data_IF_319050987070
#
_entry.id   IF_319050987070
#
_cell.length_a   1.000
_cell.length_b   1.000
_cell.length_c   1.000
_cell.angle_alpha   90.00
_cell.angle_beta   90.00
_cell.angle_gamma   90.00
#
_symmetry.space_group_name_H-M   'P 1'
#
loop_
_entity.id
_entity.type
_entity.pdbx_description
1 polymer ?
#
# COMPACT_ATOMS: atom_id res chain seq x y z
N UNK A 1 9.88 5.51 4.46
CA UNK A 1 11.32 5.89 5.00
C UNK A 1 11.65 6.35 5.94
N UNK A 2 11.23 6.49 7.01
CA UNK A 2 11.62 7.36 8.24
C UNK A 2 12.66 6.60 8.87
N UNK A 3 12.33 5.24 9.16
CA UNK A 3 12.84 4.37 10.05
C UNK A 3 14.44 3.83 9.75
N UNK A 4 14.13 3.88 8.67
CA UNK A 4 15.47 3.72 7.48
C UNK A 4 16.88 4.27 8.38
N UNK A 5 17.88 3.60 9.25
CA UNK A 5 19.04 4.57 9.39
C UNK A 5 20.34 4.39 8.21
N UNK A 6 21.29 5.12 8.06
CA UNK A 6 22.38 4.70 7.24
C UNK A 6 23.12 3.48 7.89
N UNK A 7 22.88 3.86 9.63
CA UNK A 7 23.48 2.50 10.34
C UNK A 7 22.96 1.25 10.26
N UNK A 8 21.88 1.38 10.27
CA UNK A 8 21.29 -0.14 9.94
C UNK A 8 21.36 -0.75 8.52
N UNK A 9 21.31 0.25 7.49
CA UNK A 9 21.69 0.01 6.02
C UNK A 9 22.86 -0.48 6.01
N UNK A 10 24.31 -0.13 6.77
CA UNK A 10 25.57 -0.67 6.80
C UNK A 10 26.06 -1.65 7.78
N UNK A 11 25.02 -1.82 8.64
CA UNK A 11 24.89 -3.36 9.18
C UNK A 11 24.18 -4.38 8.38
N UNK A 12 23.25 -4.63 7.69
CA UNK A 12 22.45 -4.97 6.66
C UNK A 12 23.72 -5.13 5.67
N UNK A 13 24.28 -4.66 5.04
CA UNK A 13 25.42 -5.05 4.01
C UNK A 13 26.35 -5.43 4.77
N UNK A 14 26.82 -5.26 5.52
CA UNK A 14 28.30 -5.72 6.12
C UNK A 14 29.15 -4.67 5.25
N UNK A 15 29.22 -3.29 5.80
CA UNK A 15 29.73 -2.13 5.42
C UNK A 15 30.05 -0.91 6.61
N UNK A 16 30.57 0.07 6.25
CA UNK A 16 30.20 1.07 7.27
C UNK A 16 29.91 2.20 6.59
N UNK A 17 29.31 3.05 7.45
CA UNK A 17 28.33 4.33 6.98
C UNK A 17 29.20 5.32 5.91
N UNK A 18 30.59 5.21 6.26
CA UNK A 18 31.76 5.92 5.83
C UNK A 18 31.49 5.73 4.02
N UNK A 19 31.17 4.26 4.32
CA UNK A 19 31.39 3.97 2.35
C UNK A 19 29.98 4.38 1.86
N UNK A 20 28.65 4.44 2.69
CA UNK A 20 27.68 4.60 2.03
C UNK A 20 27.36 6.37 2.16
N UNK A 21 28.32 7.02 2.73
CA UNK A 21 27.75 8.79 2.75
C UNK A 21 28.96 8.80 1.23
N UNK A 22 29.93 7.92 1.40
CA UNK A 22 31.28 8.32 -0.01
C UNK A 22 30.44 8.17 -1.10
N UNK A 23 29.67 7.20 -1.31
CA UNK A 23 28.66 6.59 -2.48
C UNK A 23 27.52 7.31 -2.87
N UNK A 24 26.65 8.02 -1.51
CA UNK A 24 25.64 8.62 -1.98
C UNK A 24 25.30 9.94 -1.17
N UNK A 25 26.33 10.19 -0.83
CA UNK A 25 26.13 11.35 0.08
C UNK A 25 25.45 11.69 1.40
N UNK A 26 24.27 11.26 1.21
CA UNK A 26 23.38 11.47 2.42
C UNK A 26 22.28 10.50 1.99
N UNK A 27 21.34 10.62 3.13
CA UNK A 27 20.20 9.17 2.80
C UNK A 27 19.26 9.77 1.99
N UNK A 28 19.18 11.24 1.25
CA UNK A 28 18.11 11.56 0.05
C UNK A 28 18.80 10.77 -0.78
N UNK A 29 20.47 11.20 -1.28
CA UNK A 29 21.28 10.51 -2.97
C UNK A 29 20.74 8.99 -2.55
N UNK A 30 20.90 8.72 -1.07
CA UNK A 30 20.74 6.63 -0.82
C UNK A 30 19.33 6.62 -1.48
N UNK A 31 18.36 7.62 -1.34
CA UNK A 31 16.68 7.11 -1.51
C UNK A 31 16.30 7.67 -3.04
N UNK A 32 17.28 8.51 -3.46
CA UNK A 32 17.35 8.65 -4.86
C UNK A 32 17.81 7.97 -5.76
N UNK A 33 19.06 7.03 -5.53
CA UNK A 33 19.47 5.96 -5.90
C UNK A 33 19.10 4.58 -6.13
N UNK A 34 18.20 4.58 -4.79
CA UNK A 34 17.05 3.04 -4.99
C UNK A 34 15.95 3.53 -5.94
N UNK A 35 15.74 4.41 -6.14
CA UNK A 35 14.46 4.89 -7.21
C UNK A 35 14.68 4.48 -8.38
N UNK A 36 15.75 5.14 -8.67
CA UNK A 36 16.08 4.93 -10.08
C UNK A 36 16.83 3.19 -10.65
N UNK A 37 17.25 2.68 -9.99
CA UNK A 37 17.22 1.06 -10.00
C UNK A 37 15.77 0.33 -9.97
N UNK A 38 14.69 1.62 -9.04
CA UNK A 38 13.51 0.73 -9.04
C UNK A 38 12.98 0.99 -10.19
N UNK A 39 13.58 2.13 -10.93
CA UNK A 39 12.71 3.15 -12.34
C UNK A 39 13.02 2.07 -13.37
N UNK A 40 14.60 1.93 -13.58
CA UNK A 40 14.86 1.00 -14.22
C UNK A 40 14.12 -0.82 -14.29
N UNK A 41 14.17 -1.46 -12.82
CA UNK A 41 13.81 -2.59 -12.62
C UNK A 41 12.65 -2.67 -13.32
N UNK A 42 11.53 -1.51 -13.32
CA UNK A 42 9.89 -1.64 -13.38
C UNK A 42 10.10 -1.45 -14.89
N UNK A 43 10.62 -0.58 -15.37
CA UNK A 43 10.72 -0.19 -17.07
C UNK A 43 11.12 -1.60 -17.81
N UNK A 44 12.05 -2.48 -16.96
CA UNK A 44 12.56 -4.16 -17.38
C UNK A 44 11.48 -4.93 -17.60
N UNK A 45 10.77 -4.76 -16.59
CA UNK A 45 9.79 -5.68 -16.05
C UNK A 45 8.32 -5.51 -16.95
N UNK A 46 7.91 -4.39 -17.36
CA UNK A 46 7.02 -3.85 -18.70
C UNK A 46 7.52 -4.11 -19.92
N UNK A 47 8.65 -4.19 -20.13
CA UNK A 47 9.32 -4.87 -21.61
C UNK A 47 8.88 -6.32 -21.77
N UNK A 48 9.51 -6.58 -20.52
CA UNK A 48 9.19 -8.46 -20.70
C UNK A 48 7.89 -8.83 -20.50
N UNK A 49 7.22 -7.91 -19.85
CA UNK A 49 5.97 -8.33 -19.77
C UNK A 49 4.80 -8.37 -21.02
N UNK A 50 5.32 -7.03 -21.75
CA UNK A 50 4.47 -6.72 -22.97
C UNK A 50 5.13 -7.27 -24.00
N UNK A 51 6.42 -7.87 -24.18
CA UNK A 51 6.77 -8.72 -25.32
C UNK A 51 6.33 -10.29 -24.93
N UNK A 52 6.04 -10.94 -23.99
CA UNK A 52 5.55 -12.30 -23.33
C UNK A 52 3.96 -11.83 -24.39
N UNK A 53 3.67 -11.25 -24.20
CA UNK A 53 1.70 -11.19 -25.02
C UNK A 53 2.08 -10.51 -26.23
N UNK A 54 3.35 -10.21 -26.67
CA UNK A 54 3.07 -9.37 -28.09
C UNK A 54 1.92 -9.99 -29.22
N UNK A 55 1.03 -9.54 -29.91
CA UNK A 55 0.57 -10.12 -30.96
C UNK A 55 -0.93 -10.44 -30.41
N UNK A 56 -1.17 -10.90 -29.13
CA UNK A 56 -2.71 -11.00 -28.37
C UNK A 56 -3.79 -10.06 -28.69
N UNK A 57 -4.83 -10.60 -29.42
CA UNK A 57 -5.62 -9.15 -29.46
C UNK A 57 -6.19 -8.55 -28.03
N UNK A 58 -6.49 -7.29 -28.39
CA UNK A 58 -6.71 -6.73 -27.03
C UNK A 58 -8.51 -6.93 -26.75
N UNK A 59 -8.70 -7.99 -26.54
CA UNK A 59 -10.36 -7.84 -26.33
C UNK A 59 -10.82 -7.51 -24.80
N UNK A 60 -11.90 -7.42 -24.90
CA UNK A 60 -12.24 -7.40 -23.18
C UNK A 60 -11.98 -8.98 -21.83
N UNK A 61 -12.13 -9.66 -22.83
CA UNK A 61 -11.28 -10.91 -21.48
C UNK A 61 -10.31 -11.17 -21.77
N UNK A 62 -9.02 -10.98 -22.91
CA UNK A 62 -8.04 -10.88 -22.63
C UNK A 62 -7.60 -9.69 -22.21
N UNK A 63 -8.21 -8.84 -22.28
CA UNK A 63 -7.32 -7.59 -21.39
C UNK A 63 -7.19 -7.94 -19.94
N UNK A 64 -8.80 -8.38 -19.39
CA UNK A 64 -8.91 -8.40 -17.68
C UNK A 64 -8.35 -9.36 -17.56
N UNK A 65 -8.10 -10.48 -18.52
CA UNK A 65 -7.10 -11.23 -17.78
C UNK A 65 -5.48 -10.73 -17.68
N UNK A 66 -5.36 -10.32 -18.56
CA UNK A 66 -3.85 -9.60 -18.48
C UNK A 66 -3.35 -8.25 -17.47
N UNK A 67 -4.61 -7.58 -17.14
CA UNK A 67 -4.68 -6.51 -15.66
C UNK A 67 -4.37 -7.97 -14.67
N UNK A 68 -5.20 -8.98 -14.84
CA UNK A 68 -5.31 -9.24 -13.29
C UNK A 68 -4.29 -10.28 -12.99
N UNK A 69 -3.06 -10.87 -14.43
CA UNK A 69 -1.85 -11.30 -14.23
C UNK A 69 -0.82 -10.08 -13.92
N UNK A 70 -1.22 -9.07 -14.63
CA UNK A 70 0.00 -7.67 -14.29
C UNK A 70 -0.21 -7.74 -12.74
N UNK A 71 -1.44 -7.50 -11.85
CA UNK A 71 -1.60 -7.41 -10.47
C UNK A 71 -0.91 -8.74 -9.54
N UNK A 72 -0.98 -9.44 -10.20
CA UNK A 72 -0.50 -10.95 -9.51
C UNK A 72 0.99 -10.69 -9.58
N UNK A 73 1.90 -10.48 -10.59
CA UNK A 73 3.03 -10.43 -10.86
C UNK A 73 3.66 -9.51 -10.05
N UNK A 74 3.18 -8.41 -9.88
CA UNK A 74 3.28 -6.92 -9.20
C UNK A 74 3.24 -7.22 -7.63
N UNK A 75 2.16 -7.82 -7.07
CA UNK A 75 2.29 -8.71 -5.49
C UNK A 75 3.64 -9.98 -5.06
N UNK A 76 4.13 -10.31 -6.05
CA UNK A 76 4.44 -11.62 -6.23
C UNK A 76 5.93 -11.16 -5.56
N UNK A 77 6.37 -12.32 -4.94
CA UNK A 77 8.24 -12.20 -3.71
C UNK A 77 8.86 -11.38 -4.79
N UNK A 78 9.06 -11.72 -6.21
CA UNK A 78 10.28 -10.96 -6.92
C UNK A 78 10.12 -9.63 -7.06
N UNK A 79 8.61 -8.86 -7.07
CA UNK A 79 9.14 -7.75 -7.90
C UNK A 79 8.64 -6.39 -6.42
N UNK A 80 9.85 -6.93 -5.60
CA UNK A 80 10.55 -5.78 -4.58
C UNK A 80 10.98 -4.45 -4.92
N UNK A 81 10.98 -4.04 -6.45
CA UNK A 81 10.94 -2.87 -6.57
C UNK A 81 9.60 -1.88 -6.59
N UNK A 82 8.70 -2.72 -6.62
CA UNK A 82 7.43 -2.07 -6.21
C UNK A 82 6.80 -1.62 -4.70
N UNK A 83 7.57 -2.61 -3.80
CA UNK A 83 7.66 -2.12 -2.54
C UNK A 83 8.49 -0.88 -2.41
N UNK A 84 9.22 -0.57 -3.18
CA UNK A 84 9.85 1.02 -2.88
C UNK A 84 9.05 1.91 -3.61
N UNK A 85 8.63 1.87 -4.39
CA UNK A 85 7.28 2.64 -4.52
C UNK A 85 6.65 3.26 -4.16
N UNK A 86 5.66 2.14 -3.37
CA UNK A 86 5.03 2.18 -2.11
C UNK A 86 5.12 3.38 -0.93
N UNK A 87 6.38 2.40 -0.67
CA UNK A 87 7.26 3.52 0.44
C UNK A 87 7.34 4.91 0.06
N UNK A 88 7.89 4.75 -1.37
CA UNK A 88 7.90 6.78 -1.63
C UNK A 88 6.65 7.29 -1.58
N UNK A 89 5.49 6.99 -2.88
CA UNK A 89 3.91 7.43 -2.16
C UNK A 89 3.32 7.35 -0.84
N UNK A 90 4.13 7.20 0.36
CA UNK A 90 3.46 7.16 1.34
C UNK A 90 3.91 8.36 2.45
N UNK A 91 5.21 8.64 1.66
CA UNK A 91 6.05 9.70 2.88
C UNK A 91 5.83 11.57 2.79
N UNK A 92 5.57 12.01 3.58
CA UNK A 92 4.17 13.37 3.20
C UNK A 92 4.86 14.63 2.78
N UNK A 93 6.71 14.36 2.77
CA UNK A 93 7.43 15.50 2.71
C UNK A 93 8.34 14.59 0.71
N UNK A 94 8.05 15.71 -0.07
CA UNK A 94 8.07 15.48 -1.34
C UNK A 94 9.16 16.52 -1.57
N UNK A 95 10.40 16.04 -1.93
CA UNK A 95 11.28 17.17 -2.63
C UNK A 95 10.93 17.40 -4.25
N UNK A 96 11.66 18.31 -4.68
CA UNK A 96 12.13 18.08 -5.96
C UNK A 96 11.98 17.36 -6.91
N UNK A 97 13.16 16.45 -6.53
CA UNK A 97 13.81 15.40 -7.15
C UNK A 97 12.83 14.02 -7.25
N UNK A 98 12.44 14.04 -6.21
CA UNK A 98 11.75 12.92 -5.28
C UNK A 98 10.29 13.00 -6.64
N UNK A 99 9.98 14.38 -7.05
CA UNK A 99 8.87 14.86 -7.70
C UNK A 99 9.13 14.32 -8.96
N UNK A 100 10.07 14.41 -9.77
CA UNK A 100 11.14 14.33 -11.12
C UNK A 100 10.80 12.69 -11.10
N UNK A 101 11.30 12.16 -10.17
CA UNK A 101 11.41 10.36 -9.90
C UNK A 101 9.61 9.73 -10.42
N UNK A 102 9.11 10.56 -9.60
CA UNK A 102 7.60 10.04 -9.42
C UNK A 102 7.13 9.79 -10.70
N UNK A 103 7.03 11.04 -11.38
CA UNK A 103 6.45 11.79 -12.55
C UNK A 103 7.26 11.00 -13.76
N UNK A 104 8.61 10.47 -14.05
CA UNK A 104 9.25 9.44 -14.84
C UNK A 104 8.16 8.16 -15.40
N UNK A 105 8.43 8.05 -13.70
CA UNK A 105 7.73 6.53 -13.01
C UNK A 105 6.12 6.17 -13.78
N UNK A 106 5.72 7.09 -13.62
CA UNK A 106 4.59 7.32 -13.77
C UNK A 106 3.91 7.29 -15.42
N UNK A 107 4.75 8.07 -16.08
CA UNK A 107 5.03 8.28 -17.34
C UNK A 107 5.30 6.95 -18.07
N UNK A 108 6.40 6.57 -17.80
CA UNK A 108 6.88 5.09 -18.36
C UNK A 108 5.87 3.97 -17.96
N UNK A 109 4.95 4.21 -16.98
CA UNK A 109 3.86 2.92 -16.87
C UNK A 109 2.67 3.37 -17.89
N UNK A 110 2.17 4.69 -17.73
CA UNK A 110 1.52 5.05 -18.71
C UNK A 110 1.98 4.86 -20.37
N UNK A 111 3.27 4.97 -20.50
CA UNK A 111 3.70 4.72 -21.78
C UNK A 111 3.37 3.71 -22.12
N UNK A 112 4.04 2.28 -21.33
CA UNK A 112 3.72 0.79 -21.54
C UNK A 112 2.28 0.18 -22.12
N UNK A 113 1.45 1.04 -21.10
CA UNK A 113 0.06 0.73 -21.42
C UNK A 113 -0.69 1.06 -22.18
N UNK A 114 -0.31 2.42 -23.07
CA UNK A 114 -0.96 3.07 -23.46
C UNK A 114 -0.43 2.43 -25.21
N UNK A 115 0.90 1.70 -25.29
CA UNK A 115 1.65 1.28 -26.24
C UNK A 115 0.82 -0.32 -26.33
N UNK A 116 0.72 -0.68 -25.96
CA UNK A 116 0.05 -1.97 -26.07
C UNK A 116 -1.60 -1.78 -26.16
N UNK A 117 -2.41 -0.65 -25.69
CA UNK A 117 -3.70 -0.57 -26.04
C UNK A 117 -3.60 0.63 -27.21
N UNK A 118 -2.43 1.12 -27.63
CA UNK A 118 -2.70 1.39 -29.17
C UNK A 118 -3.21 0.08 -30.21
N UNK A 119 -3.33 -0.95 -30.26
CA UNK A 119 -4.06 -1.49 -30.98
C UNK A 119 -5.38 -1.53 -31.30
N UNK A 120 -6.38 -0.73 -30.18
CA UNK A 120 -7.33 -0.21 -30.52
C UNK A 120 -7.91 1.24 -30.14
N UNK A 121 -8.04 1.99 -30.48
CA UNK A 121 -7.91 3.80 -30.55
C UNK A 121 -8.66 4.17 -29.22
N UNK A 122 -10.17 3.51 -29.14
CA UNK A 122 -10.77 3.92 -28.25
C UNK A 122 -9.93 3.42 -26.53
N UNK A 123 -8.80 2.61 -26.51
CA UNK A 123 -8.07 2.25 -25.31
C UNK A 123 -7.01 3.08 -24.68
N UNK A 124 -6.13 3.48 -26.23
CA UNK A 124 -5.25 4.57 -25.63
C UNK A 124 -5.43 5.54 -24.19
N UNK A 125 -7.08 6.17 -24.64
CA UNK A 125 -6.90 7.01 -23.34
C UNK A 125 -7.18 6.68 -21.78
N UNK A 126 -7.55 5.05 -22.10
CA UNK A 126 -8.07 4.40 -21.05
C UNK A 126 -6.66 3.85 -20.16
N UNK A 127 -5.10 3.86 -21.01
CA UNK A 127 -4.07 3.88 -20.06
C UNK A 127 -4.10 4.36 -18.52
N UNK A 128 -4.74 5.69 -18.93
CA UNK A 128 -4.23 6.82 -18.06
C UNK A 128 -4.72 6.66 -16.64
N UNK A 129 -6.27 5.95 -16.51
CA UNK A 129 -7.04 5.47 -15.49
C UNK A 129 -6.87 4.46 -14.89
N UNK A 130 -6.46 3.20 -16.12
CA UNK A 130 -5.72 1.85 -15.97
C UNK A 130 -4.61 2.26 -14.30
N UNK A 131 -3.80 2.67 -15.03
CA UNK A 131 -2.11 2.69 -14.63
C UNK A 131 -2.71 4.23 -13.14
N UNK A 132 -3.23 4.76 -13.18
CA UNK A 132 -3.41 5.28 -11.73
C UNK A 132 -4.58 4.27 -11.10
N UNK A 133 -5.21 3.12 -11.16
CA UNK A 133 -6.58 2.67 -10.76
C UNK A 133 -5.23 1.00 -10.27
N UNK A 134 -4.43 1.07 -10.87
CA UNK A 134 -3.42 0.07 -10.24
C UNK A 134 -2.28 0.39 -9.58
N UNK A 135 -2.29 1.56 -9.71
CA UNK A 135 -0.96 2.14 -8.65
C UNK A 135 -1.89 2.16 -7.26
N UNK A 136 -2.70 2.59 -7.34
CA UNK A 136 -3.92 1.89 -5.64
C UNK A 136 -3.89 0.94 -5.35
N UNK A 137 -4.06 -0.16 -6.04
CA UNK A 137 -4.63 -1.35 -6.06
C UNK A 137 -3.17 -2.29 -5.85
N UNK A 138 -2.18 -1.73 -6.32
CA UNK A 138 -1.20 -2.61 -5.91
C UNK A 138 -0.57 -2.93 -4.06
N UNK A 139 -1.30 -1.75 -3.55
CA UNK A 139 -1.35 -1.73 -1.92
C UNK A 139 -1.81 -2.76 -1.16
N UNK A 140 -2.90 -2.84 -1.76
CA UNK A 140 -4.08 -4.26 -1.69
C UNK A 140 -4.04 -5.52 -1.82
N UNK A 141 -3.51 -5.53 -3.06
CA UNK A 141 -2.74 -7.16 -3.86
C UNK A 141 -1.39 -7.60 -3.02
N UNK A 142 -0.85 -6.50 -2.61
CA UNK A 142 0.69 -7.11 -1.66
C UNK A 142 -0.36 -7.92 -0.44
N UNK A 143 -0.96 -6.35 0.25
CA UNK A 143 -1.16 -7.16 1.32
C UNK A 143 -2.62 -8.18 1.53
N UNK A 144 -3.07 -8.47 0.51
CA UNK A 144 -4.31 -9.19 0.93
C UNK A 144 -4.23 -10.45 -0.11
N UNK A 145 -2.89 -10.63 -0.67
CA UNK A 145 -2.59 -11.58 -1.53
C UNK A 145 -2.96 -13.04 -0.99
N UNK A 146 -3.41 -14.20 -1.90
CA UNK A 146 -4.26 -15.48 -1.50
C UNK A 146 -5.53 -15.54 -0.69
N UNK A 147 -6.35 -13.80 -0.41
CA UNK A 147 -7.50 -14.30 -0.13
C UNK A 147 -8.59 -14.15 -1.33
N UNK A 148 -9.23 -15.32 -1.21
CA UNK A 148 -10.67 -15.56 -2.43
C UNK A 148 -11.52 -14.59 -2.33
N UNK A 149 -11.90 -13.74 -0.91
CA UNK A 149 -12.51 -12.44 -1.20
C UNK A 149 -12.30 -11.23 -1.42
N UNK A 150 -11.17 -10.86 -1.24
CA UNK A 150 -10.15 -10.30 -2.34
C UNK A 150 -10.01 -10.01 -4.41
N UNK A 151 -9.69 -11.43 -4.16
CA UNK A 151 -9.70 -11.92 -5.53
C UNK A 151 -10.98 -11.51 -6.22
N UNK A 152 -11.97 -12.30 -5.66
CA UNK A 152 -13.46 -11.55 -6.55
C UNK A 152 -13.94 -10.30 -6.47
N UNK A 153 -13.60 -9.57 -5.67
CA UNK A 153 -14.05 -8.07 -5.33
C UNK A 153 -12.89 -7.38 -6.59
N UNK A 154 -12.07 -7.40 -6.48
CA UNK A 154 -11.22 -6.58 -7.62
C UNK A 154 -11.65 -7.04 -9.16
N UNK A 155 -11.61 -8.91 -9.24
CA UNK A 155 -12.08 -9.35 -10.74
C UNK A 155 -13.08 -8.68 -11.02
N UNK A 156 -14.22 -8.09 -10.16
CA UNK A 156 -15.35 -7.32 -10.16
C UNK A 156 -15.21 -5.63 -10.70
N UNK A 157 -14.45 -5.52 -9.73
CA UNK A 157 -14.33 -3.94 -9.86
C UNK A 157 -13.61 -3.61 -11.34
N UNK A 158 -12.21 -4.98 -11.39
CA UNK A 158 -11.06 -4.64 -13.28
C UNK A 158 -12.56 -4.81 -13.78
N UNK A 159 -13.10 -6.03 -13.61
CA UNK A 159 -14.49 -5.75 -14.81
C UNK A 159 -15.15 -5.09 -15.36
N UNK A 160 -15.62 -4.12 -14.36
CA UNK A 160 -16.59 -2.90 -14.84
C UNK A 160 -15.70 -2.03 -15.21
N UNK A 161 -14.61 -1.49 -14.84
CA UNK A 161 -13.37 -0.96 -15.29
C UNK A 161 -12.88 -1.15 -16.64
N UNK A 162 -12.83 -2.36 -17.16
CA UNK A 162 -12.50 -2.86 -18.37
C UNK A 162 -14.13 -2.16 -19.46
N UNK A 163 -15.17 -3.21 -18.91
CA UNK A 163 -16.27 -2.39 -19.42
C UNK A 163 -16.60 -1.33 -19.93
N UNK A 164 -16.24 -0.03 -18.91
CA UNK A 164 -16.84 0.95 -19.43
C UNK A 164 -15.63 1.34 -20.52
N UNK A 165 -14.10 0.95 -20.55
CA UNK A 165 -13.15 1.29 -21.51
C UNK A 165 -13.86 0.80 -22.61
N UNK A 166 -14.80 -0.32 -23.27
CA UNK A 166 -15.48 -1.05 -24.57
C UNK A 166 -16.82 -0.23 -24.60
N UNK A 167 -17.12 0.68 -23.32
CA UNK A 167 -18.59 0.90 -24.27
C UNK A 167 -19.11 0.64 -23.73
N UNK A 168 -19.10 -0.46 -22.84
CA UNK A 168 -20.48 -1.70 -22.35
C UNK A 168 -20.96 -0.92 -20.86
N UNK A 169 -22.19 -1.30 -20.40
CA UNK A 169 -22.65 -0.61 -19.20
C UNK A 169 -21.88 -1.72 -17.90
N UNK A 170 -22.02 -0.79 -16.74
CA UNK A 170 -22.11 -1.40 -15.48
C UNK A 170 -22.85 -2.74 -15.40
N UNK A 171 -21.78 -3.92 -14.96
CA UNK A 171 -22.92 -5.22 -14.38
C UNK A 171 -22.81 -4.42 -12.91
N UNK A 172 -23.81 -5.76 -12.36
CA UNK A 172 -24.55 -5.75 -10.97
C UNK A 172 -23.10 -6.00 -9.70
N UNK A 173 -22.73 -5.08 -8.82
CA UNK A 173 -21.56 -5.28 -8.03
C UNK A 173 -21.67 -6.94 -7.48
N UNK A 174 -22.44 -7.98 -7.37
CA UNK A 174 -22.46 -9.15 -6.71
C UNK A 174 -21.69 -8.95 -5.41
N UNK A 175 -20.35 -9.11 -6.06
CA UNK A 175 -19.12 -9.88 -5.14
C UNK A 175 -18.99 -8.87 -3.94
N UNK A 176 -19.10 -7.31 -4.66
CA UNK A 176 -18.90 -6.09 -3.67
C UNK A 176 -19.78 -6.23 -2.60
N UNK A 177 -21.02 -6.34 -2.90
CA UNK A 177 -22.32 -6.40 -2.01
C UNK A 177 -22.46 -7.30 -1.31
N UNK A 178 -22.70 -8.31 -1.54
CA UNK A 178 -22.06 -9.65 -0.71
C UNK A 178 -20.98 -9.71 0.29
N UNK A 179 -19.68 -9.26 -0.41
CA UNK A 179 -18.89 -8.97 0.66
C UNK A 179 -19.19 -7.96 2.15
N UNK A 180 -19.57 -6.50 1.29
CA UNK A 180 -20.34 -5.67 2.27
C UNK A 180 -21.10 -6.40 3.67
N UNK A 181 -22.14 -7.21 3.11
CA UNK A 181 -22.78 -7.77 3.66
C UNK A 181 -22.50 -8.84 4.39
N UNK A 182 -21.60 -9.76 4.05
CA UNK A 182 -20.95 -11.01 4.59
C UNK A 182 -19.55 -10.38 5.94
N UNK A 183 -19.07 -8.65 5.39
CA UNK A 183 -18.05 -8.10 6.54
C UNK A 183 -18.07 -8.48 8.08
N UNK A 184 -17.73 -9.35 8.54
CA UNK A 184 -17.59 -9.02 10.15
C UNK A 184 -16.31 -7.99 9.94
N UNK A 185 -17.24 -6.47 10.53
CA UNK A 185 -16.13 -5.45 11.24
C UNK A 185 -15.07 -5.65 12.34
N UNK A 186 -13.80 -5.55 12.22
CA UNK A 186 -13.76 -6.19 14.06
C UNK A 186 -14.30 -4.90 14.81
N UNK A 187 -14.32 -5.39 16.36
CA UNK A 187 -15.12 -4.17 17.52
C UNK A 187 -13.98 -3.18 17.37
N UNK A 188 -14.38 -2.30 17.85
CA UNK A 188 -13.05 -1.59 18.19
C UNK A 188 -12.43 -1.93 19.55
N UNK A 189 -11.40 -1.66 19.69
CA UNK A 189 -10.20 -2.01 20.54
C UNK A 189 -10.22 -1.66 21.87
N UNK A 190 -11.26 -0.36 22.05
CA UNK A 190 -11.55 0.32 22.98
C UNK A 190 -12.92 0.09 23.44
N UNK A 191 -13.76 -0.60 22.46
CA UNK A 191 -15.24 -0.72 22.82
C UNK A 191 -15.73 -1.98 24.11
N UNK A 192 -16.67 -0.99 25.04
CA UNK A 192 -16.55 -1.70 26.08
C UNK A 192 -15.46 -1.74 27.37
N UNK A 193 -14.58 -0.66 27.26
CA UNK A 193 -13.80 -0.77 27.99
C UNK A 193 -14.11 0.83 29.12
N UNK A 194 -13.89 1.10 30.28
CA UNK A 194 -14.12 2.35 30.89
C UNK A 194 -13.22 3.35 30.35
N UNK A 195 -13.81 4.34 30.67
CA UNK A 195 -13.27 5.90 29.98
C UNK A 195 -11.90 5.65 30.87
N UNK A 196 -12.03 5.59 32.04
CA UNK A 196 -10.08 5.56 32.76
C UNK A 196 -9.72 4.64 32.47
N UNK A 197 -10.11 3.44 31.85
CA UNK A 197 -9.16 2.06 32.36
C UNK A 197 -7.93 2.61 31.72
N UNK A 198 -6.73 1.63 32.34
CA UNK A 198 -5.42 1.71 31.67
C UNK A 198 -5.20 1.83 30.22
N UNK A 199 -5.84 -0.14 29.87
CA UNK A 199 -6.28 0.03 28.45
C UNK A 199 -6.30 0.51 27.14
N UNK A 200 -7.42 1.08 27.83
CA UNK A 200 -7.80 2.70 26.96
C UNK A 200 -6.67 3.63 27.00
N UNK A 201 -6.20 4.06 27.76
CA UNK A 201 -5.43 5.56 28.16
C UNK A 201 -4.40 4.85 26.95
N UNK A 202 -3.93 3.71 26.88
CA UNK A 202 -2.45 3.39 26.09
C UNK A 202 -2.56 3.38 24.98
N UNK A 203 -3.74 2.73 24.79
CA UNK A 203 -4.32 2.91 23.04
C UNK A 203 -4.30 4.35 22.50
N UNK A 204 -4.96 5.18 23.25
CA UNK A 204 -4.66 6.06 22.83
C UNK A 204 -3.82 7.07 22.59
N UNK A 205 -2.67 7.04 23.57
CA UNK A 205 -1.57 7.69 23.71
C UNK A 205 -0.56 6.98 22.11
N UNK A 206 -1.14 5.16 22.38
CA UNK A 206 -0.46 5.09 20.91
C UNK A 206 -0.92 5.34 19.39
N UNK A 207 -2.36 5.35 19.81
CA UNK A 207 -2.79 5.90 18.03
C UNK A 207 -2.27 7.68 18.07
N UNK A 208 -2.13 8.96 19.08
CA UNK A 208 -1.32 9.61 18.96
C UNK A 208 -0.21 9.94 18.20
N UNK A 209 0.92 8.91 18.95
CA UNK A 209 1.75 8.96 18.58
C UNK A 209 2.12 8.36 16.80
N UNK A 210 1.08 7.20 16.67
CA UNK A 210 1.31 6.63 15.16
C UNK A 210 0.58 7.33 14.06
N UNK A 211 -0.27 8.82 14.32
CA UNK A 211 -0.57 10.20 13.63
C UNK A 211 0.30 10.74 13.87
N UNK A 212 0.91 11.11 14.62
CA UNK A 212 1.93 12.65 14.40
C UNK A 212 3.59 11.61 13.94
N UNK A 213 3.73 10.27 14.24
CA UNK A 213 5.03 9.76 13.81
C UNK A 213 5.10 8.06 13.26
N UNK A 214 3.81 7.95 12.59
CA UNK A 214 3.61 6.91 12.05
C UNK A 214 3.92 5.90 13.06
N UNK A 215 3.66 4.76 12.28
CA UNK A 215 3.36 3.06 13.64
C UNK A 215 4.77 2.32 13.90
N UNK A 216 6.25 3.11 13.17
CA UNK A 216 7.03 2.88 14.10
C UNK A 216 7.88 3.49 15.25
N UNK A 217 7.22 5.15 15.27
CA UNK A 217 6.89 5.66 16.70
C UNK A 217 6.61 4.88 18.21
N UNK A 218 5.71 3.92 18.24
CA UNK A 218 5.17 2.87 18.91
C UNK A 218 6.22 2.15 19.55
N UNK A 219 6.35 2.49 20.83
CA UNK A 219 7.25 1.32 21.56
C UNK A 219 7.00 0.92 22.61
N UNK A 220 6.89 -0.01 23.31
CA UNK A 220 6.56 -0.48 25.50
C UNK A 220 7.55 1.03 25.71
N UNK A 221 8.35 1.66 25.71
CA UNK A 221 8.89 2.43 26.09
C UNK A 221 8.35 3.98 25.50
N UNK A 222 8.03 4.48 24.58
CA UNK A 222 7.39 5.74 24.25
C UNK A 222 6.77 5.97 24.63
N UNK A 223 5.53 4.49 24.75
CA UNK A 223 4.04 4.29 25.41
C UNK A 223 3.92 4.66 26.80
N UNK A 224 4.77 3.63 27.52
CA UNK A 224 4.98 4.12 28.91
C UNK A 224 5.14 5.07 29.51
N UNK A 225 6.55 6.07 29.19
CA UNK A 225 6.83 7.21 29.39
C UNK A 225 6.37 7.92 29.37
N UNK A 226 5.28 8.04 28.18
CA UNK A 226 3.75 9.05 28.46
C UNK A 226 3.01 9.04 29.15
N UNK A 227 2.37 7.47 29.31
CA UNK A 227 1.13 7.32 30.75
C UNK A 227 1.96 7.70 31.44
N UNK A 228 2.91 7.12 32.07
CA UNK A 228 3.36 7.26 33.55
C UNK A 228 3.28 6.45 34.04
N UNK A 229 3.59 4.90 33.46
CA UNK A 229 3.48 3.64 33.95
C UNK A 229 5.43 3.10 33.19
N UNK A 230 4.89 1.37 33.89
CA UNK A 230 6.11 0.72 33.52
C UNK A 230 6.14 0.21 32.07
N UNK A 231 6.71 -0.38 31.71
CA UNK A 231 6.79 -1.23 30.34
C UNK A 231 6.19 -2.51 30.74
N UNK A 232 5.97 -3.14 31.88
CA UNK A 232 5.22 -4.33 32.42
C UNK A 232 3.86 -3.72 31.92
N UNK A 233 3.18 -2.67 32.41
CA UNK A 233 1.75 -2.13 32.13
C UNK A 233 1.20 -2.70 30.83
N UNK A 234 2.39 -2.68 29.71
CA UNK A 234 1.65 -3.33 28.42
C UNK A 234 1.67 -4.57 28.62
N UNK A 235 2.07 -5.38 28.45
CA UNK A 235 2.91 -6.69 28.96
C UNK A 235 1.61 -8.12 29.78
N UNK A 236 0.88 -6.79 30.58
CA UNK A 236 0.42 -7.17 31.44
C UNK A 236 -1.18 -7.31 30.72
N UNK A 237 -1.56 -6.46 29.91
CA UNK A 237 -2.72 -6.18 28.94
C UNK A 237 -2.80 -6.95 27.46
N UNK A 238 -1.42 -6.86 27.08
CA UNK A 238 -1.59 -7.61 25.81
C UNK A 238 -0.35 -8.79 25.76
N UNK A 239 -0.04 -9.77 25.09
CA UNK A 239 0.55 -11.05 24.52
C UNK A 239 1.98 -10.33 24.13
N UNK A 240 2.01 -9.28 23.63
CA UNK A 240 3.13 -9.49 22.68
C UNK A 240 2.87 -7.41 22.16
N UNK A 241 3.97 -7.12 22.16
CA UNK A 241 3.77 -5.58 20.80
C UNK A 241 3.16 -5.64 19.68
N UNK A 242 3.17 -6.65 18.91
CA UNK A 242 2.52 -7.09 17.65
C UNK A 242 1.20 -6.79 17.68
N UNK A 243 0.60 -7.52 18.97
CA UNK A 243 -1.00 -7.50 19.17
C UNK A 243 -1.39 -5.51 19.85
N UNK A 244 -0.30 -5.56 20.56
CA UNK A 244 -0.69 -3.89 21.40
C UNK A 244 -0.75 -3.03 19.59
N UNK A 245 0.11 -2.91 19.08
CA UNK A 245 0.29 -2.09 17.94
C UNK A 245 -0.94 -2.11 16.93
N UNK A 246 -1.22 -3.59 16.05
CA UNK A 246 -2.69 -3.78 16.18
C UNK A 246 -3.90 -3.15 16.79
N UNK A 247 -3.93 -3.52 17.66
CA UNK A 247 -5.30 -3.38 18.22
C UNK A 247 -5.11 -1.75 18.92
N UNK A 248 -3.59 -0.68 18.58
CA UNK A 248 -3.65 0.67 18.44
C UNK A 248 -4.36 1.10 17.50
N UNK A 249 -3.69 0.22 16.43
CA UNK A 249 -3.65 1.10 14.67
C UNK A 249 -5.37 0.91 14.22
N UNK A 250 -6.01 -0.44 14.87
CA UNK A 250 -7.27 -0.44 14.95
C UNK A 250 -8.50 1.01 15.76
N UNK A 251 -7.77 1.00 16.84
CA UNK A 251 -8.01 1.63 17.50
C UNK A 251 -8.35 3.49 16.74
N UNK A 252 -6.81 3.69 16.65
CA UNK A 252 -6.80 5.22 15.72
C UNK A 252 -7.96 4.98 14.42
N UNK A 253 -7.99 3.90 14.09
CA UNK A 253 -8.61 3.95 12.97
C UNK A 253 -10.23 4.46 13.34
N UNK A 254 -10.70 3.51 14.49
CA UNK A 254 -12.10 3.64 15.15
C UNK A 254 -12.46 5.26 15.56
N UNK A 255 -11.58 5.82 16.22
CA UNK A 255 -11.42 7.16 16.93
C UNK A 255 -11.48 7.72 15.96
N UNK A 256 -10.75 8.40 14.80
CA UNK A 256 -10.84 9.36 13.83
C UNK A 256 -11.36 8.92 12.59
N UNK A 257 -12.19 7.72 12.55
CA UNK A 257 -12.89 7.37 11.44
C UNK A 257 -14.14 8.87 11.31
N UNK A 258 -14.30 9.80 10.05
CA UNK A 258 -15.48 10.30 10.01
C UNK A 258 -16.72 10.19 10.35
N UNK A 259 -17.53 10.81 10.79
CA UNK A 259 -18.59 9.97 11.29
C UNK A 259 -19.86 9.49 9.64
N UNK A 260 -19.33 9.93 9.13
CA UNK A 260 -20.26 9.68 7.61
C UNK A 260 -19.81 8.61 6.85
N UNK A 261 -18.51 7.66 7.37
CA UNK A 261 -18.47 6.84 7.35
C UNK A 261 -18.54 6.05 8.64
N UNK A 262 -18.27 6.38 9.69
CA UNK A 262 -19.24 5.12 10.55
C UNK A 262 -20.36 4.91 10.56
N UNK A 263 -21.39 5.49 9.39
CA UNK A 263 -22.58 4.84 9.12
C UNK A 263 -23.11 3.31 8.95
N UNK A 264 -22.45 2.26 9.33
CA UNK A 264 -22.43 0.96 9.18
C UNK A 264 -21.89 0.17 10.14
N UNK A 265 -22.60 1.01 11.46
CA UNK A 265 -22.66 0.13 13.13
C UNK A 265 -24.08 -0.69 12.32
N UNK A 266 -23.76 -1.85 12.25
CA UNK A 266 -25.42 -2.84 12.27
C UNK A 266 -26.03 -2.44 13.96
N UNK A 267 -27.27 -2.27 13.63
CA UNK A 267 -27.88 -2.26 15.62
C UNK A 267 -27.90 -3.35 15.79
#
# INVERSE_FOLDING_TARGET
MNSLTLRDLAQAVGKSTTVIVNLFGAKSGLIQAVGEEALRRDAAFHDRFFQAVAGLPVERDNLLALIQHYLNLRAGPDAGFVRIWEGLLLDAEVGPERRDLMARWDAMRREAWRDHLAADDRLVEFAGPLVAWLTMEQFYAGALSGRSDYALIVAEGLGGLVDHAFGRPDGPATATLWRREHLVLPKAPAEGLEPESMRRKLLDIAADQMLAGGVTAVTNRSVSVVAGTSTSTIAYHWPDMRRFVLDAVWHSVFRDMPRYLAGQRPE
#
